data_IF_087145130989
#
_entry.id   IF_087145130989
#
_cell.length_a   1.000
_cell.length_b   1.000
_cell.length_c   1.000
_cell.angle_alpha   90.00
_cell.angle_beta   90.00
_cell.angle_gamma   90.00
#
_symmetry.space_group_name_H-M   'P 1'
#
loop_
_entity.id
_entity.type
_entity.pdbx_description
1 polymer ?
#
# COMPACT_ATOMS: atom_id res chain seq x y z
N UNK A 1 -62.40 -10.86 54.93
CA UNK A 1 -62.68 -10.47 53.68
C UNK A 1 -61.23 -10.04 52.98
N UNK A 2 -59.70 -10.34 53.66
CA UNK A 2 -58.72 -9.71 53.68
C UNK A 2 -57.82 -10.16 52.72
N UNK A 3 -57.96 -11.70 53.13
CA UNK A 3 -56.62 -12.79 51.86
C UNK A 3 -57.32 -13.05 50.80
N UNK A 4 -58.38 -12.65 49.81
CA UNK A 4 -58.35 -12.54 48.91
C UNK A 4 -57.48 -11.55 47.70
N UNK A 5 -57.63 -10.70 48.43
CA UNK A 5 -57.20 -9.20 47.58
C UNK A 5 -55.72 -9.35 47.83
N UNK A 6 -55.20 -9.69 48.37
CA UNK A 6 -53.35 -10.62 48.41
C UNK A 6 -52.92 -11.70 47.59
N UNK A 7 -54.07 -12.54 47.31
CA UNK A 7 -53.57 -13.39 46.22
C UNK A 7 -53.46 -13.22 44.60
N UNK A 8 -54.84 -11.99 44.75
CA UNK A 8 -54.75 -11.36 43.35
C UNK A 8 -53.44 -9.87 43.49
N UNK A 9 -53.37 -9.61 44.16
CA UNK A 9 -52.54 -8.46 44.34
C UNK A 9 -51.03 -9.42 43.81
N UNK A 10 -50.33 -10.69 44.22
CA UNK A 10 -49.11 -11.03 44.12
C UNK A 10 -49.63 -12.14 42.56
N UNK A 11 -50.53 -12.30 42.21
CA UNK A 11 -50.59 -13.12 40.45
C UNK A 11 -50.43 -11.77 39.41
N UNK A 12 -51.35 -10.82 39.97
CA UNK A 12 -50.84 -9.10 38.97
C UNK A 12 -49.20 -8.74 39.06
N UNK A 13 -48.91 -9.17 40.26
CA UNK A 13 -47.28 -9.01 40.28
C UNK A 13 -46.60 -9.45 39.74
N UNK A 14 -46.49 -11.11 39.59
CA UNK A 14 -46.20 -11.96 38.79
C UNK A 14 -45.89 -12.02 37.74
N UNK A 15 -47.48 -11.69 36.78
CA UNK A 15 -47.66 -11.18 35.51
C UNK A 15 -46.55 -10.19 35.03
N UNK A 16 -46.81 -9.34 35.68
CA UNK A 16 -45.91 -7.93 35.66
C UNK A 16 -44.39 -8.03 35.43
N UNK A 17 -44.12 -9.02 36.37
CA UNK A 17 -42.64 -9.56 36.45
C UNK A 17 -42.13 -10.75 35.26
N UNK A 18 -43.25 -11.33 34.87
CA UNK A 18 -42.95 -12.43 33.54
C UNK A 18 -43.01 -11.15 32.30
N UNK A 19 -43.66 -10.60 32.16
CA UNK A 19 -43.77 -9.08 30.72
C UNK A 19 -42.69 -8.84 30.56
N UNK A 20 -42.43 -8.07 32.22
CA UNK A 20 -41.02 -7.30 31.86
C UNK A 20 -39.56 -7.99 31.42
N UNK A 21 -39.64 -9.44 31.85
CA UNK A 21 -38.31 -10.34 31.51
C UNK A 21 -38.27 -10.82 30.33
N UNK A 22 -39.48 -11.01 29.75
CA UNK A 22 -39.51 -11.37 28.47
C UNK A 22 -39.32 -9.95 27.67
N UNK A 23 -39.78 -8.97 28.12
CA UNK A 23 -39.58 -7.39 27.33
C UNK A 23 -37.70 -7.50 27.36
N UNK A 24 -37.06 -7.44 28.17
CA UNK A 24 -36.19 -7.70 28.66
C UNK A 24 -34.67 -8.40 27.29
N UNK A 25 -35.89 -9.81 26.93
CA UNK A 25 -34.82 -10.83 26.88
C UNK A 25 -34.68 -10.33 25.29
N UNK A 26 -36.04 -10.01 24.78
CA UNK A 26 -36.23 -9.32 23.20
C UNK A 26 -35.06 -8.12 23.42
N UNK A 27 -34.89 -7.48 24.13
CA UNK A 27 -34.27 -6.43 23.46
C UNK A 27 -32.92 -6.59 23.34
N UNK A 28 -32.01 -7.30 24.42
CA UNK A 28 -31.05 -7.67 24.41
C UNK A 28 -30.80 -8.75 23.49
N UNK A 29 -31.98 -9.79 22.88
CA UNK A 29 -31.11 -10.32 21.48
C UNK A 29 -31.62 -9.56 20.49
N UNK A 30 -31.95 -8.63 20.39
CA UNK A 30 -32.18 -7.23 19.60
C UNK A 30 -30.47 -6.71 19.19
N UNK A 31 -30.25 -6.22 20.35
CA UNK A 31 -29.00 -5.75 20.58
C UNK A 31 -27.73 -6.60 20.32
N UNK A 32 -27.59 -7.71 20.50
CA UNK A 32 -26.78 -8.59 19.97
C UNK A 32 -26.63 -9.19 18.64
N UNK A 33 -28.06 -9.38 18.02
CA UNK A 33 -28.03 -9.48 16.74
C UNK A 33 -27.25 -8.06 15.69
N UNK A 34 -27.78 -6.77 15.95
CA UNK A 34 -27.62 -5.77 15.35
C UNK A 34 -25.73 -5.77 15.63
N UNK A 35 -25.13 -5.88 16.62
CA UNK A 35 -24.14 -6.24 16.54
C UNK A 35 -22.96 -6.75 15.97
N UNK A 36 -23.67 -8.31 15.93
CA UNK A 36 -23.12 -9.43 15.18
C UNK A 36 -23.58 -9.08 13.48
N UNK A 37 -24.46 -8.22 13.24
CA UNK A 37 -24.58 -7.97 12.09
C UNK A 37 -23.84 -6.66 11.54
N UNK A 38 -23.12 -5.94 12.37
CA UNK A 38 -22.13 -4.85 12.14
C UNK A 38 -21.11 -5.56 12.03
N UNK A 39 -20.33 -6.70 13.00
CA UNK A 39 -18.77 -7.19 13.20
C UNK A 39 -18.92 -7.72 11.67
N UNK A 40 -19.69 -8.71 11.25
CA UNK A 40 -20.09 -9.41 9.99
C UNK A 40 -20.16 -8.31 8.71
N UNK A 41 -20.67 -7.32 9.01
CA UNK A 41 -20.20 -6.43 7.86
C UNK A 41 -18.73 -5.45 7.65
N UNK A 42 -18.74 -5.07 8.81
CA UNK A 42 -16.95 -4.58 8.72
C UNK A 42 -15.73 -5.88 8.22
N UNK A 43 -16.01 -6.95 8.63
CA UNK A 43 -14.95 -8.44 8.29
C UNK A 43 -14.98 -8.30 6.57
N UNK A 44 -17.34 -8.60 6.09
CA UNK A 44 -16.88 -8.84 4.58
C UNK A 44 -16.50 -7.54 4.17
N UNK A 45 -16.61 -5.81 4.30
CA UNK A 45 -16.16 -5.02 3.68
C UNK A 45 -14.62 -5.02 3.35
N UNK A 46 -13.70 -5.14 4.67
CA UNK A 46 -12.33 -5.58 5.03
C UNK A 46 -11.85 -6.58 4.24
N UNK A 47 -12.48 -7.23 3.70
CA UNK A 47 -11.96 -8.85 2.81
C UNK A 47 -12.51 -8.41 1.45
N UNK A 48 -13.63 -7.30 1.27
CA UNK A 48 -13.79 -6.97 -0.35
C UNK A 48 -12.62 -5.63 -0.27
N UNK A 49 -12.08 -4.88 0.33
CA UNK A 49 -11.45 -4.23 0.39
C UNK A 49 -9.70 -4.75 -0.09
N UNK A 50 -9.16 -5.86 0.82
CA UNK A 50 -8.18 -6.37 0.92
C UNK A 50 -8.24 -7.25 -0.83
N UNK A 51 -9.06 -7.75 -1.49
CA UNK A 51 -9.59 -8.38 -2.54
C UNK A 51 -9.70 -7.31 -3.62
N UNK A 52 -9.87 -6.20 -3.60
CA UNK A 52 -9.89 -5.01 -4.54
C UNK A 52 -8.23 -4.33 -4.80
N UNK A 53 -7.49 -4.72 -3.77
CA UNK A 53 -6.40 -4.15 -3.29
C UNK A 53 -4.96 -5.07 -3.66
N UNK A 54 -5.27 -6.88 -3.75
CA UNK A 54 -4.93 -7.62 -4.54
C UNK A 54 -4.98 -7.58 -5.99
N UNK A 55 -5.93 -7.03 -6.35
CA UNK A 55 -6.36 -7.24 -7.84
C UNK A 55 -5.05 -6.45 -8.80
N UNK A 56 -5.44 -4.95 -7.96
CA UNK A 56 -5.13 -3.67 -8.33
C UNK A 56 -3.57 -3.84 -8.15
N UNK A 57 -3.23 -4.86 -7.12
CA UNK A 57 -1.27 -4.90 -7.14
C UNK A 57 -0.96 -5.86 -8.16
N UNK A 58 -2.06 -7.01 -8.60
CA UNK A 58 -1.89 -7.61 -9.77
C UNK A 58 -1.94 -7.29 -10.98
N UNK A 59 -2.76 -6.75 -11.59
CA UNK A 59 -3.12 -5.43 -12.76
C UNK A 59 -1.94 -5.10 -12.87
N UNK A 60 -0.75 -4.23 -11.51
CA UNK A 60 0.21 -3.38 -11.45
C UNK A 60 1.48 -4.07 -11.89
N UNK A 61 1.20 -5.17 -11.51
CA UNK A 61 2.52 -6.55 -11.46
C UNK A 61 2.58 -6.84 -13.26
N UNK A 62 1.18 -7.01 -13.25
CA UNK A 62 1.19 -7.39 -15.06
C UNK A 62 1.46 -6.31 -15.90
N UNK A 63 1.10 -5.34 -15.48
CA UNK A 63 1.71 -3.86 -16.29
C UNK A 63 3.05 -3.80 -16.42
N UNK A 64 3.77 -3.63 -14.66
CA UNK A 64 4.83 -3.63 -14.47
C UNK A 64 6.02 -5.42 -15.63
N UNK A 65 5.71 -6.45 -15.91
CA UNK A 65 6.17 -7.28 -16.35
C UNK A 65 5.95 -7.02 -18.14
N UNK A 66 4.31 -5.63 -18.47
CA UNK A 66 4.45 -5.44 -19.95
C UNK A 66 5.19 -4.60 -20.50
N UNK A 67 6.14 -3.69 -19.44
CA UNK A 67 6.65 -2.48 -19.71
C UNK A 67 7.56 -3.05 -19.58
N UNK A 68 8.54 -4.36 -18.71
CA UNK A 68 9.85 -4.68 -19.12
C UNK A 68 9.73 -5.51 -19.85
N UNK A 69 8.93 -6.24 -20.54
CA UNK A 69 9.58 -6.35 -21.88
C UNK A 69 9.18 -5.79 -22.73
N UNK A 70 8.72 -4.04 -22.90
CA UNK A 70 8.74 -3.20 -23.84
C UNK A 70 10.46 -2.92 -24.18
N UNK A 71 11.27 -2.57 -23.12
CA UNK A 71 12.63 -1.56 -23.65
C UNK A 71 13.45 -1.36 -22.43
N UNK A 72 14.68 -2.31 -22.05
CA UNK A 72 15.82 -2.10 -21.95
C UNK A 72 16.75 -2.12 -23.32
N UNK A 73 16.52 -2.19 -24.47
CA UNK A 73 16.98 -2.28 -25.65
C UNK A 73 16.71 -0.93 -26.42
N UNK A 74 15.88 0.08 -26.31
CA UNK A 74 15.69 1.59 -27.52
C UNK A 74 16.69 2.30 -26.55
N UNK A 75 16.87 2.21 -25.66
CA UNK A 75 17.70 4.15 -24.65
C UNK A 75 19.14 3.70 -25.38
N UNK A 76 19.60 4.00 -26.41
CA UNK A 76 20.57 3.82 -27.04
C UNK A 76 22.05 4.24 -25.81
N UNK A 77 22.87 3.45 -25.12
CA UNK A 77 24.05 4.02 -24.22
C UNK A 77 24.85 4.69 -25.08
N UNK A 78 25.25 5.97 -23.70
CA UNK A 78 25.44 6.92 -24.04
C UNK A 78 26.86 7.67 -23.00
N UNK A 79 27.92 8.45 -23.75
CA UNK A 79 28.89 8.79 -23.08
C UNK A 79 28.39 9.58 -21.77
N UNK A 80 27.14 10.15 -22.24
CA UNK A 80 26.23 11.07 -20.77
C UNK A 80 25.21 10.92 -20.62
N UNK A 81 24.71 11.67 -20.11
CA UNK A 81 23.19 11.57 -19.87
C UNK A 81 22.89 13.12 -19.07
N UNK A 82 22.54 14.26 -20.16
CA UNK A 82 21.48 15.28 -18.71
C UNK A 82 20.17 14.83 -17.57
N UNK A 83 19.96 15.29 -17.05
CA UNK A 83 18.68 15.29 -16.26
C UNK A 83 17.61 15.08 -16.55
N UNK A 84 17.47 15.41 -17.73
CA UNK A 84 16.15 15.95 -18.83
C UNK A 84 16.52 14.29 -19.66
N UNK A 85 17.58 14.02 -19.73
CA UNK A 85 17.17 12.52 -21.08
C UNK A 85 17.08 11.68 -19.58
N UNK A 86 17.53 12.07 -18.81
CA UNK A 86 17.50 10.19 -17.37
C UNK A 86 15.47 10.76 -17.00
N UNK A 87 15.19 11.75 -16.60
CA UNK A 87 13.69 11.96 -16.63
C UNK A 87 13.04 11.60 -17.66
N UNK A 88 12.97 11.63 -18.88
CA UNK A 88 12.40 11.36 -20.57
C UNK A 88 12.30 9.86 -20.27
N UNK A 89 13.67 9.02 -20.16
CA UNK A 89 13.70 7.62 -19.89
C UNK A 89 12.80 7.19 -18.65
N UNK A 90 12.60 7.41 -17.61
CA UNK A 90 11.78 7.31 -16.46
C UNK A 90 10.30 7.35 -16.96
N UNK A 91 10.17 8.23 -17.66
CA UNK A 91 8.62 8.78 -17.88
C UNK A 91 8.37 7.67 -18.53
N UNK A 92 9.69 6.97 -19.69
CA UNK A 92 8.29 6.12 -20.35
C UNK A 92 8.70 4.68 -19.95
N UNK A 93 9.99 4.37 -18.68
CA UNK A 93 9.77 3.12 -17.96
C UNK A 93 8.75 2.78 -17.16
N UNK A 94 8.58 3.87 -16.09
CA UNK A 94 7.44 4.15 -14.80
C UNK A 94 6.29 4.60 -15.60
N UNK A 95 5.21 3.55 -14.80
CA UNK A 95 3.91 3.67 -15.26
C UNK A 95 3.53 5.24 -14.76
N UNK A 96 2.88 5.91 -15.81
CA UNK A 96 2.43 7.59 -15.97
C UNK A 96 1.99 7.82 -14.74
N UNK A 97 0.64 7.41 -13.77
CA UNK A 97 0.83 7.39 -12.62
C UNK A 97 1.28 7.54 -11.19
N UNK A 98 1.98 6.88 -11.56
CA UNK A 98 3.20 6.46 -10.67
C UNK A 98 4.48 7.85 -10.66
N UNK A 99 4.71 8.25 -11.73
CA UNK A 99 5.83 9.21 -12.32
C UNK A 99 6.38 9.84 -11.49
N UNK A 100 5.24 11.11 -10.87
CA UNK A 100 5.22 11.76 -9.60
C UNK A 100 6.15 11.64 -8.74
N UNK A 101 5.36 10.43 -7.70
CA UNK A 101 5.92 9.60 -6.46
C UNK A 101 7.18 9.67 -7.02
N UNK A 102 7.80 8.51 -7.89
CA UNK A 102 9.03 7.53 -8.39
C UNK A 102 10.41 9.11 -8.39
N UNK A 103 9.73 10.26 -9.14
CA UNK A 103 10.48 11.50 -9.26
C UNK A 103 10.85 12.06 -8.12
N UNK A 104 9.79 12.63 -6.84
CA UNK A 104 10.29 12.52 -6.09
C UNK A 104 11.11 12.00 -4.81
N UNK A 105 11.05 10.90 -5.52
CA UNK A 105 12.34 10.08 -4.29
C UNK A 105 13.49 10.41 -4.71
N UNK A 106 13.83 10.21 -6.57
CA UNK A 106 14.63 9.97 -7.19
C UNK A 106 15.76 11.60 -7.14
N UNK A 107 15.36 12.32 -6.97
CA UNK A 107 15.09 14.00 -6.79
C UNK A 107 16.12 13.97 -5.09
N UNK A 108 15.30 13.41 -4.19
CA UNK A 108 15.56 13.67 -3.25
C UNK A 108 17.23 12.70 -2.93
N UNK A 109 17.50 11.79 -3.39
CA UNK A 109 18.33 10.76 -3.31
C UNK A 109 19.78 11.27 -4.02
N UNK A 110 19.31 11.70 -5.47
CA UNK A 110 20.45 11.66 -5.61
C UNK A 110 20.45 13.47 -6.69
N UNK A 111 19.26 14.06 -6.90
CA UNK A 111 18.80 14.99 -7.80
C UNK A 111 18.67 14.76 -8.79
N UNK A 112 18.39 13.73 -9.42
CA UNK A 112 18.72 12.81 -10.63
C UNK A 112 19.94 12.90 -11.09
N UNK A 113 21.22 13.01 -10.42
CA UNK A 113 22.91 12.66 -10.74
C UNK A 113 22.84 10.71 -10.65
N UNK A 114 22.96 9.66 -11.51
CA UNK A 114 22.96 8.49 -11.90
C UNK A 114 24.62 8.49 -11.75
N UNK A 115 25.26 9.00 -11.43
CA UNK A 115 26.73 8.63 -10.70
C UNK A 115 26.93 9.70 -9.11
N UNK A 116 25.70 9.81 -8.49
CA UNK A 116 25.66 10.77 -7.37
C UNK A 116 26.59 9.68 -6.27
N UNK A 117 27.50 9.77 -5.31
CA UNK A 117 28.06 9.01 -4.51
C UNK A 117 27.93 10.01 -3.25
N UNK A 118 27.62 9.30 -1.93
CA UNK A 118 27.57 9.72 -0.86
C UNK A 118 29.33 9.23 -0.17
N UNK A 119 29.71 10.39 0.04
CA UNK A 119 31.44 9.87 0.23
C UNK A 119 31.21 9.32 2.06
N UNK A 120 30.03 9.77 2.67
CA UNK A 120 30.62 9.36 3.85
C UNK A 120 30.34 7.71 4.10
N UNK A 121 28.76 7.46 3.20
CA UNK A 121 28.70 5.56 3.28
C UNK A 121 28.96 5.12 1.89
N UNK A 122 28.81 5.92 1.11
CA UNK A 122 29.64 5.08 -0.41
C UNK A 122 28.37 4.74 -1.29
N UNK A 123 26.95 5.39 -0.90
CA UNK A 123 25.59 4.56 -1.37
C UNK A 123 26.07 5.54 -2.94
N UNK A 124 25.40 4.85 -3.78
CA UNK A 124 25.55 5.10 -5.45
C UNK A 124 24.35 5.45 -6.09
N UNK A 125 24.36 6.44 -7.06
CA UNK A 125 23.61 6.26 -8.59
C UNK A 125 22.11 6.68 -7.84
N UNK A 126 21.44 7.02 -8.98
CA UNK A 126 19.79 7.67 -9.33
C UNK A 126 18.58 7.01 -7.46
N UNK A 127 19.46 6.11 -6.67
CA UNK A 127 18.51 5.63 -5.76
C UNK A 127 19.45 5.31 -4.65
N UNK A 128 20.87 5.57 -4.49
CA UNK A 128 21.49 5.42 -3.79
C UNK A 128 21.62 4.27 -3.32
N UNK A 129 21.99 3.25 -4.10
CA UNK A 129 21.78 2.21 -3.66
C UNK A 129 22.89 1.33 -2.88
N UNK A 130 23.08 0.74 -1.34
CA UNK A 130 24.21 0.67 -0.52
C UNK A 130 23.95 -1.40 -0.26
N UNK A 131 24.85 -2.42 -0.44
CA UNK A 131 26.06 -1.82 -1.48
C UNK A 131 25.49 -1.08 -2.69
N UNK A 132 26.43 -0.43 -4.25
CA UNK A 132 26.14 -0.27 -5.12
C UNK A 132 25.97 -1.00 -6.37
N UNK A 133 26.59 -2.26 -5.95
CA UNK A 133 26.54 -3.53 -6.42
C UNK A 133 24.96 -4.21 -6.66
N UNK A 134 23.73 -3.96 -6.31
CA UNK A 134 22.71 -4.42 -6.41
C UNK A 134 21.75 -4.12 -7.13
N UNK A 135 22.94 -2.75 -7.82
CA UNK A 135 22.04 -2.64 -9.03
C UNK A 135 22.48 -3.60 -10.88
N UNK A 136 23.49 -4.53 -10.41
CA UNK A 136 23.69 -5.46 -11.15
C UNK A 136 22.29 -6.68 -11.73
N UNK A 137 21.87 -6.90 -10.38
CA UNK A 137 21.06 -7.23 -10.49
C UNK A 137 19.46 -6.92 -11.73
N UNK A 138 19.76 -5.74 -12.37
CA UNK A 138 19.27 -5.16 -13.62
C UNK A 138 19.71 -5.28 -14.73
N UNK A 139 20.89 -5.01 -14.67
CA UNK A 139 21.59 -5.16 -15.61
C UNK A 139 23.28 -4.90 -15.49
N UNK A 140 24.41 -5.68 -16.10
CA UNK A 140 25.36 -5.08 -15.89
C UNK A 140 26.35 -4.18 -16.09
N UNK A 141 25.73 -2.92 -17.01
CA UNK A 141 26.03 -1.53 -17.57
C UNK A 141 25.57 -1.16 -16.32
N UNK A 142 25.36 -0.78 -15.30
CA UNK A 142 24.52 -0.34 -14.34
C UNK A 142 25.49 1.12 -13.84
N UNK A 143 26.33 1.13 -13.75
CA UNK A 143 27.44 2.33 -13.63
C UNK A 143 27.35 3.24 -14.63
N UNK A 144 27.59 2.81 -16.35
CA UNK A 144 26.96 4.17 -17.12
C UNK A 144 25.78 4.37 -17.80
N UNK A 145 24.46 3.08 -17.11
CA UNK A 145 23.46 3.17 -17.78
C UNK A 145 22.25 3.70 -16.64
N UNK A 146 21.94 4.83 -16.84
CA UNK A 146 20.70 5.29 -15.80
C UNK A 146 19.47 4.80 -16.60
N UNK A 147 18.79 3.93 -17.41
CA UNK A 147 17.77 3.35 -17.74
C UNK A 147 17.97 1.86 -16.59
N UNK A 148 19.67 1.45 -16.21
CA UNK A 148 19.61 -0.01 -15.48
C UNK A 148 19.25 0.54 -14.08
N UNK A 149 19.74 1.70 -13.66
CA UNK A 149 19.75 2.05 -11.96
C UNK A 149 17.96 2.22 -11.69
N UNK A 150 17.18 2.93 -12.69
CA UNK A 150 15.77 3.08 -13.42
C UNK A 150 14.87 1.84 -12.65
N UNK A 151 15.49 1.36 -14.08
CA UNK A 151 14.53 -0.59 -13.43
C UNK A 151 15.07 -1.35 -12.29
N UNK A 152 16.08 -0.81 -11.72
CA UNK A 152 16.42 -1.53 -10.55
C UNK A 152 15.54 -0.97 -9.54
N UNK A 153 15.09 0.70 -9.62
CA UNK A 153 14.50 1.18 -8.47
C UNK A 153 13.26 1.38 -8.77
N UNK A 154 13.03 1.49 -9.79
CA UNK A 154 11.33 0.37 -10.06
C UNK A 154 10.41 -0.70 -9.17
N UNK A 155 11.89 -1.75 -9.38
CA UNK A 155 11.25 -3.18 -9.37
C UNK A 155 11.83 -3.03 -7.78
N UNK A 156 12.33 -2.45 -7.20
CA UNK A 156 12.87 -2.48 -5.53
C UNK A 156 11.61 -1.47 -5.00
N UNK A 157 10.81 -0.94 -5.47
CA UNK A 157 9.63 0.23 -4.87
C UNK A 157 8.47 -0.74 -4.93
N UNK A 158 8.22 -1.82 -6.07
CA UNK A 158 7.26 -2.72 -6.42
C UNK A 158 6.89 -3.38 -5.40
N UNK A 159 8.61 -4.34 -5.26
CA UNK A 159 8.78 -5.58 -4.48
C UNK A 159 8.86 -5.13 -2.35
N UNK A 160 9.72 -3.52 -2.18
CA UNK A 160 9.46 -3.08 -0.89
C UNK A 160 8.28 -2.73 -0.48
N UNK A 161 7.62 -1.82 -0.87
CA UNK A 161 6.17 -0.44 -0.82
C UNK A 161 5.13 -1.24 -1.95
N UNK A 162 5.18 -1.80 -3.30
CA UNK A 162 4.21 -2.23 -3.61
C UNK A 162 4.34 -1.14 -4.63
N UNK A 163 4.11 -0.39 -4.67
CA UNK A 163 4.64 1.33 -6.09
C UNK A 163 5.55 1.80 -5.61
N UNK A 164 6.07 2.66 -6.33
CA UNK A 164 6.35 4.18 -6.30
C UNK A 164 5.85 5.26 -5.27
N UNK A 165 4.51 5.20 -5.44
CA UNK A 165 3.65 6.39 -4.73
C UNK A 165 3.51 5.77 -2.85
N UNK A 166 3.63 4.28 -3.05
CA UNK A 166 2.83 4.07 -1.29
C UNK A 166 4.65 4.11 -1.36
N UNK A 167 5.94 3.97 -2.08
CA UNK A 167 6.88 4.13 -1.69
C UNK A 167 6.98 5.91 -1.03
N UNK A 168 6.78 7.05 -2.12
CA UNK A 168 6.54 8.16 -1.62
C UNK A 168 5.57 8.21 -0.20
N UNK A 169 5.01 7.81 0.03
CA UNK A 169 3.92 7.76 1.43
C UNK A 169 4.54 7.59 2.43
N UNK A 170 6.08 6.48 2.29
CA UNK A 170 6.54 5.71 3.29
C UNK A 170 7.69 7.06 3.19
N UNK A 171 8.47 7.36 2.55
CA UNK A 171 9.17 8.54 2.34
C UNK A 171 9.16 9.67 3.56
N UNK A 172 7.78 9.76 2.95
CA UNK A 172 7.55 11.40 3.02
C UNK A 172 6.88 11.10 5.06
N UNK A 173 6.53 10.08 5.54
CA UNK A 173 6.19 10.14 7.01
C UNK A 173 7.75 9.59 7.78
N UNK A 174 8.67 9.07 6.99
CA UNK A 174 9.79 8.48 7.87
C UNK A 174 10.77 9.07 7.32
N UNK A 175 11.27 9.67 6.32
CA UNK A 175 11.94 10.48 5.71
C UNK A 175 13.44 9.73 5.39
N UNK A 176 12.88 8.57 4.87
CA UNK A 176 14.14 7.15 4.63
C UNK A 176 13.40 6.34 4.04
N UNK A 177 14.22 6.04 3.23
CA UNK A 177 14.12 4.61 1.78
C UNK A 177 14.72 3.91 1.49
#
# INVERSE_FOLDING_TARGET
MQTASLAQQADAQAIAADASAKKAAEEAARKAAAETAIAKKADAEKAAQAAKEAKERAELKEAASRSAARDSSSFPVQSSYSVSQIQAMARQMVPSGQFQCFSNIVDHESSWNYHAVNASSGAYGLFQALPAGKYASAGSDWQTNPATQIKWGLNYMNSRYGSPCEAWSFWSANHWY
#
